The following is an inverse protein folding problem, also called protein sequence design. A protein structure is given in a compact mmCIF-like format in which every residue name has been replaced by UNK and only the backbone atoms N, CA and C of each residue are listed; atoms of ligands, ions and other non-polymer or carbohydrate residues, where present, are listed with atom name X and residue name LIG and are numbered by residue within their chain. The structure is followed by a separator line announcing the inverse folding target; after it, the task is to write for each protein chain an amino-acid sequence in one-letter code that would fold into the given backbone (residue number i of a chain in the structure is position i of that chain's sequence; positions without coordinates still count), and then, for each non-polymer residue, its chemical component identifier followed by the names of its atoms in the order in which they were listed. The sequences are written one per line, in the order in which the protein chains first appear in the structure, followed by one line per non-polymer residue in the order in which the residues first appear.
data_IF_825933259716
#
_entry.id   IF_825933259716
#
_cell.length_a   1.000
_cell.length_b   1.000
_cell.length_c   1.000
_cell.angle_alpha   90.00
_cell.angle_beta   90.00
_cell.angle_gamma   90.00
#
_symmetry.space_group_name_H-M   'P 1'
#
loop_
_entity.id
_entity.type
_entity.pdbx_description
1 polymer ?
#
# COMPACT_ATOMS: atom_id res chain seq x y z
N UNK A 1 -12.90 31.90 -12.22
CA UNK A 1 -11.97 31.75 -12.17
C UNK A 1 -11.37 30.55 -12.84
N UNK A 2 -10.50 30.78 -13.47
CA UNK A 2 -10.19 29.42 -14.70
C UNK A 2 -8.68 29.17 -14.06
N UNK A 3 -9.15 27.99 -13.21
CA UNK A 3 -8.41 26.72 -12.64
C UNK A 3 -7.07 26.83 -13.48
N UNK A 4 -5.98 27.06 -12.39
CA UNK A 4 -4.36 27.16 -12.86
C UNK A 4 -4.39 25.89 -13.55
N UNK A 5 -3.59 25.58 -14.75
CA UNK A 5 -3.28 24.26 -15.83
C UNK A 5 -3.37 23.42 -14.48
N UNK A 6 -3.50 22.16 -14.74
CA UNK A 6 -3.33 20.97 -14.09
C UNK A 6 -2.19 20.11 -15.10
N UNK A 7 -0.97 20.22 -14.26
CA UNK A 7 0.60 19.78 -14.59
C UNK A 7 0.15 18.73 -13.52
N UNK A 8 0.20 17.76 -14.46
CA UNK A 8 0.38 16.53 -13.07
C UNK A 8 1.31 15.64 -13.88
N UNK A 9 1.76 14.79 -12.68
CA UNK A 9 3.15 13.66 -12.91
C UNK A 9 2.66 12.53 -12.49
N UNK A 10 3.09 11.40 -13.13
CA UNK A 10 2.10 10.29 -13.12
C UNK A 10 3.96 9.01 -13.69
N UNK A 11 3.65 7.94 -13.38
CA UNK A 11 4.94 7.35 -13.92
C UNK A 11 4.41 6.66 -15.07
N UNK A 12 5.32 6.92 -16.01
CA UNK A 12 5.25 6.21 -17.29
C UNK A 12 6.58 5.35 -17.55
N UNK A 13 6.70 3.92 -18.47
CA UNK A 13 7.49 3.49 -18.86
C UNK A 13 8.32 4.36 -20.02
N UNK A 14 9.80 4.48 -20.00
CA UNK A 14 10.31 5.04 -20.80
C UNK A 14 10.67 4.78 -22.31
N UNK A 15 10.35 3.39 -22.81
CA UNK A 15 10.02 3.43 -23.71
C UNK A 15 8.40 3.30 -24.76
N UNK A 16 7.78 3.86 -24.24
CA UNK A 16 6.40 3.97 -24.45
C UNK A 16 5.44 3.06 -24.06
N UNK A 17 4.20 2.67 -24.14
CA UNK A 17 2.88 1.20 -23.63
C UNK A 17 2.75 1.72 -22.23
N UNK A 18 1.44 1.41 -22.10
CA UNK A 18 0.83 1.60 -21.03
C UNK A 18 1.23 0.72 -19.83
N UNK A 19 0.81 0.96 -18.38
CA UNK A 19 0.39 -0.04 -17.47
C UNK A 19 -1.20 0.82 -16.75
N UNK A 20 -1.57 0.29 -16.61
CA UNK A 20 -3.63 0.59 -16.68
C UNK A 20 -3.43 1.07 -15.49
N UNK A 21 -2.72 0.65 -14.73
CA UNK A 21 -2.24 1.15 -13.27
C UNK A 21 -2.10 2.52 -12.34
N UNK A 22 -1.08 2.87 -13.45
CA UNK A 22 0.31 4.35 -13.67
C UNK A 22 -0.97 5.42 -14.69
N UNK A 23 -1.45 4.94 -15.77
CA UNK A 23 -2.75 5.57 -16.41
C UNK A 23 -3.39 6.06 -15.62
N UNK A 24 -3.94 5.37 -14.23
CA UNK A 24 -5.26 5.56 -13.66
C UNK A 24 -5.52 7.48 -13.20
N UNK A 25 -4.55 8.22 -13.11
CA UNK A 25 -4.23 9.60 -12.86
C UNK A 25 -4.67 10.12 -14.15
N UNK A 26 -4.06 10.21 -14.88
CA UNK A 26 -4.91 10.89 -16.56
C UNK A 26 -6.28 10.58 -16.65
N UNK A 27 -6.74 9.14 -16.39
CA UNK A 27 -7.97 8.21 -16.67
C UNK A 27 -9.20 9.42 -15.93
N UNK A 28 -8.40 9.15 -14.68
CA UNK A 28 -9.87 9.81 -13.49
C UNK A 28 -9.46 11.45 -14.25
N UNK A 29 -8.67 11.95 -14.23
CA UNK A 29 -9.24 13.62 -14.61
C UNK A 29 -9.88 13.74 -15.77
N UNK A 30 -9.33 13.22 -16.58
CA UNK A 30 -10.41 13.40 -18.30
C UNK A 30 -11.89 12.82 -17.59
N UNK A 31 -12.10 11.54 -17.49
CA UNK A 31 -13.54 10.82 -17.29
C UNK A 31 -14.18 11.09 -16.01
N UNK A 32 -13.26 11.19 -14.86
CA UNK A 32 -14.64 11.38 -13.79
C UNK A 32 -14.29 13.11 -13.37
N UNK A 33 -13.53 13.30 -13.48
CA UNK A 33 -13.49 14.42 -12.46
C UNK A 33 -13.78 16.06 -14.02
N UNK A 34 -13.51 15.90 -15.21
CA UNK A 34 -13.76 16.64 -16.10
C UNK A 34 -12.89 17.90 -16.09
N UNK A 35 -11.57 17.72 -15.54
CA UNK A 35 -10.56 18.59 -15.92
C UNK A 35 -9.63 18.43 -16.75
N UNK A 36 -9.10 19.08 -17.60
CA UNK A 36 -7.57 18.93 -18.68
C UNK A 36 -6.15 19.22 -17.58
N UNK A 37 -5.88 18.12 -18.40
CA UNK A 37 -4.64 18.28 -17.89
C UNK A 37 -3.18 18.15 -19.11
N UNK A 38 -2.08 18.52 -18.15
CA UNK A 38 -0.60 18.03 -19.32
C UNK A 38 0.53 17.14 -18.19
N UNK A 39 0.29 16.61 -18.93
CA UNK A 39 1.79 16.00 -18.52
C UNK A 39 3.28 16.59 -18.29
N UNK A 40 3.65 16.83 -17.00
CA UNK A 40 4.61 17.48 -16.39
C UNK A 40 5.58 17.08 -15.79
N UNK A 41 6.70 16.80 -15.87
CA UNK A 41 8.09 16.37 -14.76
C UNK A 41 7.63 17.02 -13.41
N UNK A 42 8.26 15.79 -12.64
CA UNK A 42 7.78 16.23 -10.66
C UNK A 42 8.29 17.86 -10.39
N UNK A 43 9.59 17.95 -11.36
CA UNK A 43 10.01 19.71 -10.90
C UNK A 43 9.05 20.92 -11.54
N UNK A 44 7.98 20.82 -12.10
CA UNK A 44 7.17 20.96 -12.19
C UNK A 44 5.46 20.83 -12.48
N UNK A 45 5.16 19.72 -11.80
CA UNK A 45 4.04 19.33 -11.71
C UNK A 45 3.46 20.33 -10.59
N UNK A 46 1.62 20.05 -10.55
CA UNK A 46 1.39 20.75 -9.34
C UNK A 46 0.16 19.71 -9.01
N UNK A 47 0.19 18.67 -10.01
CA UNK A 47 -0.19 17.22 -9.14
C UNK A 47 0.39 15.95 -9.13
N UNK A 48 0.97 15.26 -8.21
CA UNK A 48 1.43 13.90 -8.19
C UNK A 48 0.15 13.10 -7.54
N UNK A 49 -0.04 12.18 -8.19
CA UNK A 49 -0.62 11.13 -7.79
C UNK A 49 -0.38 9.22 -8.48
N UNK A 50 -1.05 8.45 -8.06
CA UNK A 50 -0.86 7.36 -8.43
C UNK A 50 0.21 6.36 -8.13
N UNK A 51 0.79 5.07 -7.84
CA UNK A 51 1.53 4.70 -8.22
C UNK A 51 2.65 4.98 -6.59
N UNK A 52 3.90 4.30 -6.74
CA UNK A 52 4.69 4.34 -5.99
C UNK A 52 6.00 5.09 -5.89
N UNK A 53 5.37 6.51 -6.20
CA UNK A 53 6.49 7.63 -6.50
C UNK A 53 6.23 8.26 -5.47
N UNK A 54 6.31 8.18 -4.19
CA UNK A 54 6.08 9.20 -3.19
C UNK A 54 7.47 9.38 -2.67
N UNK A 55 8.36 8.68 -2.73
CA UNK A 55 9.40 8.40 -2.26
C UNK A 55 10.53 9.77 -3.48
N UNK A 56 9.72 10.07 -4.51
CA UNK A 56 10.81 10.71 -5.77
C UNK A 56 10.53 12.27 -5.24
N UNK A 57 9.34 12.93 -4.72
CA UNK A 57 9.63 14.16 -3.93
C UNK A 57 10.84 14.58 -2.75
N UNK A 58 11.30 14.00 -1.90
CA UNK A 58 12.31 13.86 -1.77
C UNK A 58 13.85 13.74 -2.32
N UNK A 59 13.78 13.27 -3.31
CA UNK A 59 14.99 13.57 -4.59
C UNK A 59 14.97 14.81 -5.85
N UNK A 60 13.59 15.00 -5.65
CA UNK A 60 13.59 16.30 -6.95
C UNK A 60 13.67 17.35 -6.79
N UNK A 61 15.06 17.98 -6.76
CA UNK A 61 16.10 18.71 -6.97
C UNK A 61 15.14 20.39 -7.47
N UNK A 62 13.92 20.66 -7.87
CA UNK A 62 13.00 21.24 -8.60
C UNK A 62 11.57 21.81 -7.71
N UNK A 63 11.44 21.16 -6.24
CA UNK A 63 9.87 21.09 -5.78
C UNK A 63 10.63 22.15 -5.35
N UNK A 64 11.35 22.44 -4.60
CA UNK A 64 12.05 23.77 -3.74
C UNK A 64 11.43 24.90 -4.81
N UNK A 65 11.78 25.02 -5.78
CA UNK A 65 12.03 26.40 -6.69
C UNK A 65 10.49 26.14 -7.34
N UNK A 66 9.69 25.30 -7.33
CA UNK A 66 8.18 25.74 -7.66
C UNK A 66 7.41 26.57 -7.01
N UNK A 67 6.89 27.74 -7.35
CA UNK A 67 6.49 29.18 -6.85
C UNK A 67 4.89 28.48 -6.36
N UNK A 68 4.37 27.11 -7.24
CA UNK A 68 2.91 26.76 -6.81
C UNK A 68 3.11 25.25 -6.08
N UNK A 69 1.37 25.26 -4.97
CA UNK A 69 1.50 24.02 -4.45
C UNK A 69 1.55 22.54 -5.48
N UNK A 70 2.15 21.94 -5.00
CA UNK A 70 2.15 20.48 -5.19
C UNK A 70 1.25 19.58 -4.54
N UNK A 71 0.04 19.14 -4.89
CA UNK A 71 -0.79 18.13 -4.28
C UNK A 71 -0.45 16.68 -4.27
N UNK A 72 -0.62 15.90 -3.23
CA UNK A 72 -0.17 14.63 -3.29
C UNK A 72 -1.37 14.28 -2.90
N UNK A 73 -1.86 12.91 -3.96
CA UNK A 73 -2.96 11.78 -3.82
C UNK A 73 -2.75 10.97 -4.23
N UNK A 74 -3.15 9.90 -3.15
CA UNK A 74 -2.77 8.16 -2.99
C UNK A 74 -1.86 7.35 -3.69
N UNK A 75 -0.47 8.39 -4.17
CA UNK A 75 0.83 8.11 -4.21
C UNK A 75 1.33 7.30 -2.73
N UNK A 76 2.17 6.13 -2.69
CA UNK A 76 2.77 5.48 -1.73
C UNK A 76 4.37 5.24 -2.19
N UNK A 77 4.95 4.61 -1.48
CA UNK A 77 6.41 4.40 -1.55
C UNK A 77 6.98 3.24 -1.68
N UNK A 78 7.93 2.91 -2.84
CA UNK A 78 8.33 1.36 -3.10
C UNK A 78 8.38 0.90 -2.14
N UNK A 79 9.15 1.48 -0.92
CA UNK A 79 9.46 0.64 0.17
C UNK A 79 9.63 1.88 1.33
N UNK A 80 10.00 1.13 2.53
CA UNK A 80 9.90 1.99 3.87
C UNK A 80 11.48 2.60 3.98
N UNK A 81 12.68 2.64 2.72
CA UNK A 81 13.95 3.41 2.41
C UNK A 81 13.77 4.34 1.98
N UNK A 82 11.88 4.96 1.41
CA UNK A 82 11.84 6.08 1.14
C UNK A 82 11.45 7.31 2.29
N UNK A 83 11.48 6.73 3.53
CA UNK A 83 10.94 7.43 4.10
C UNK A 83 11.43 9.09 4.27
N UNK A 84 10.62 10.15 4.62
CA UNK A 84 10.82 11.62 4.28
C UNK A 84 10.84 12.49 6.08
N UNK A 85 12.10 12.73 5.61
CA UNK A 85 12.40 13.57 7.58
C UNK A 85 11.36 14.92 6.98
N UNK A 86 11.78 15.43 5.82
CA UNK A 86 10.87 17.30 5.94
C UNK A 86 10.27 16.90 4.45
N UNK A 87 9.08 17.64 4.24
CA UNK A 87 9.19 18.04 2.90
C UNK A 87 8.83 19.67 2.88
N UNK A 88 9.04 19.90 2.03
CA UNK A 88 8.70 21.59 1.00
C UNK A 88 7.84 21.90 1.71
N UNK A 89 7.49 23.23 2.03
CA UNK A 89 5.87 23.76 2.50
C UNK A 89 4.64 24.11 1.16
N UNK A 90 5.56 24.31 0.18
CA UNK A 90 4.12 24.41 -1.20
C UNK A 90 3.67 22.29 -1.47
N UNK A 91 4.22 21.31 -0.65
CA UNK A 91 4.00 20.46 -1.18
C UNK A 91 2.73 19.81 -0.42
N UNK A 92 1.86 19.31 -0.53
CA UNK A 92 0.44 19.45 0.02
C UNK A 92 -0.11 18.09 -0.06
N UNK A 93 0.12 17.39 1.22
CA UNK A 93 -0.31 16.02 0.88
C UNK A 93 -1.50 15.52 1.48
N UNK A 94 -2.01 15.22 0.50
CA UNK A 94 -4.01 15.26 0.86
C UNK A 94 -4.04 13.92 1.22
N UNK A 95 -3.78 12.89 0.51
CA UNK A 95 -3.93 11.58 0.37
C UNK A 95 -2.25 10.98 0.52
N UNK A 96 -2.39 9.34 0.85
CA UNK A 96 -1.46 8.30 0.01
C UNK A 96 -1.66 7.01 -0.08
N UNK A 97 -1.37 6.19 -0.62
CA UNK A 97 -2.10 4.86 -0.38
C UNK A 97 -2.41 4.26 0.32
N UNK A 98 -1.64 3.95 1.24
CA UNK A 98 -2.16 3.37 2.63
C UNK A 98 -1.71 3.89 4.23
N UNK A 99 -1.68 3.56 4.68
CA UNK A 99 -1.23 3.57 6.21
C UNK A 99 0.10 3.37 6.33
N UNK A 100 0.70 2.72 6.03
CA UNK A 100 2.49 2.57 6.23
C UNK A 100 3.03 3.48 5.36
N UNK A 101 2.39 3.96 4.28
CA UNK A 101 3.19 5.19 3.32
C UNK A 101 3.03 6.37 4.61
N UNK A 102 1.63 6.55 5.07
CA UNK A 102 1.75 7.62 6.12
C UNK A 102 2.16 7.88 7.42
N UNK A 103 2.99 6.81 7.62
CA UNK A 103 3.96 6.76 8.55
C UNK A 103 4.96 6.87 8.38
N UNK A 104 5.67 7.35 7.06
CA UNK A 104 7.00 7.03 6.75
C UNK A 104 6.94 8.67 5.97
N UNK A 105 5.74 9.42 6.26
CA UNK A 105 5.77 10.85 6.33
C UNK A 105 6.46 11.57 7.64
N UNK A 106 6.58 13.20 8.26
CA UNK A 106 6.83 14.00 8.94
C UNK A 106 5.09 13.72 9.59
N UNK A 107 5.78 13.14 11.28
CA UNK A 107 4.76 13.01 12.15
C UNK A 107 3.40 14.38 12.04
N UNK A 108 3.69 15.37 12.27
CA UNK A 108 2.88 16.15 12.09
C UNK A 108 1.84 16.41 11.05
N UNK A 109 1.70 15.38 9.94
CA UNK A 109 1.22 15.30 8.72
C UNK A 109 0.36 14.18 9.02
N UNK A 110 0.68 12.79 10.04
CA UNK A 110 0.24 11.29 10.31
C UNK A 110 -1.44 11.60 10.28
N UNK A 111 -1.91 12.69 11.01
CA UNK A 111 -3.40 13.00 11.52
C UNK A 111 -4.28 13.39 10.68
N UNK A 112 -3.82 14.03 9.59
CA UNK A 112 -4.27 15.60 8.22
C UNK A 112 -4.44 15.11 7.04
N UNK A 113 -3.75 13.72 6.62
CA UNK A 113 -3.50 12.81 5.60
C UNK A 113 -4.43 11.72 5.37
N UNK A 114 -5.64 11.66 4.61
CA UNK A 114 -5.97 10.60 4.29
C UNK A 114 -5.40 9.33 3.57
N UNK A 115 -5.86 8.30 3.43
CA UNK A 115 -5.32 7.03 2.47
C UNK A 115 -6.44 6.26 1.69
N UNK A 116 -5.78 5.73 0.91
CA UNK A 116 -6.23 5.17 -0.31
C UNK A 116 -5.88 5.37 -1.68
N UNK A 117 -5.79 4.32 -2.64
CA UNK A 117 -5.30 4.05 -3.77
C UNK A 117 -6.54 5.01 -4.90
N UNK A 118 -6.21 5.48 -5.58
CA UNK A 118 -6.92 6.26 -7.05
C UNK A 118 -7.04 5.15 -7.82
N UNK A 119 -6.88 4.07 -8.26
CA UNK A 119 -6.86 2.81 -8.68
C UNK A 119 -8.56 2.56 -7.79
N UNK A 120 -9.26 3.34 -6.92
CA UNK A 120 -10.40 2.16 -6.31
C UNK A 120 -11.53 3.46 -6.93
N UNK A 121 -11.60 4.31 -7.49
CA UNK A 121 -12.28 5.38 -8.43
C UNK A 121 -12.66 4.70 -9.82
N UNK A 122 -12.16 3.75 -10.04
CA UNK A 122 -12.74 3.31 -11.71
C UNK A 122 -13.46 2.66 -11.53
N UNK A 123 -14.00 1.95 -11.20
CA UNK A 123 -15.61 1.65 -10.78
C UNK A 123 -16.39 2.83 -11.21
N UNK A 124 -16.24 3.91 -10.42
CA UNK A 124 -17.16 4.94 -10.44
C UNK A 124 -17.23 5.62 -12.08
N UNK A 125 -16.48 5.23 -12.43
CA UNK A 125 -16.31 5.88 -14.00
C UNK A 125 -17.47 4.54 -14.86
N UNK A 126 -16.58 3.42 -14.84
CA UNK A 126 -16.66 1.98 -15.69
C UNK A 126 -18.77 2.64 -15.08
N UNK A 127 -19.09 3.25 -14.29
CA UNK A 127 -21.00 3.19 -14.31
C UNK A 127 -21.75 2.36 -13.40
N UNK A 128 -22.49 1.42 -13.52
CA UNK A 128 -23.20 0.90 -12.65
C UNK A 128 -22.71 -0.68 -12.91
N UNK A 129 -22.69 -1.35 -12.01
CA UNK A 129 -21.99 -2.88 -12.40
C UNK A 129 -23.12 -3.42 -11.82
N UNK A 130 -24.29 -4.32 -12.86
CA UNK A 130 -25.10 -5.11 -12.62
C UNK A 130 -24.32 -6.50 -12.40
N UNK A 131 -26.02 -7.03 -12.16
CA UNK A 131 -25.87 -9.05 -11.98
C UNK A 131 -24.71 -9.62 -12.61
N UNK A 132 -23.66 -9.69 -12.44
CA UNK A 132 -22.55 -10.25 -13.14
C UNK A 132 -22.50 -11.77 -13.47
N UNK A 133 -22.92 -11.72 -14.63
CA UNK A 133 -22.99 -13.10 -15.31
C UNK A 133 -21.52 -13.95 -16.11
N UNK A 134 -20.25 -13.95 -15.52
CA UNK A 134 -19.44 -13.97 -15.45
C UNK A 134 -19.10 -15.33 -17.00
N UNK A 135 -18.35 -15.57 -17.68
CA UNK A 135 -17.78 -16.24 -18.61
C UNK A 135 -16.52 -17.21 -18.12
N UNK A 136 -16.11 -16.78 -17.33
CA UNK A 136 -14.61 -17.13 -17.16
C UNK A 136 -14.86 -17.11 -15.53
N UNK A 137 -14.34 -18.50 -14.97
CA UNK A 137 -14.17 -19.13 -13.37
C UNK A 137 -13.04 -17.86 -12.76
N UNK A 138 -11.55 -17.81 -13.69
CA UNK A 138 -11.01 -17.67 -12.80
C UNK A 138 -9.71 -16.14 -14.38
N UNK A 139 -9.99 -14.50 -14.26
CA UNK A 139 -8.88 -13.90 -14.65
C UNK A 139 -7.68 -13.80 -14.22
N UNK A 140 -6.54 -14.21 -14.82
CA UNK A 140 -5.74 -14.23 -14.52
C UNK A 140 -4.17 -12.86 -15.13
N UNK A 141 -3.80 -12.27 -13.86
CA UNK A 141 -2.98 -10.65 -14.52
C UNK A 141 -1.92 -11.25 -13.43
N UNK A 142 -0.78 -11.37 -14.70
CA UNK A 142 0.90 -11.24 -14.44
C UNK A 142 1.19 -10.38 -14.10
N UNK A 143 2.28 -10.43 -13.30
CA UNK A 143 3.25 -9.09 -13.18
C UNK A 143 3.89 -8.92 -14.45
N UNK A 144 3.94 -7.54 -15.23
CA UNK A 144 4.11 -7.41 -16.51
C UNK A 144 5.74 -7.97 -17.18
N UNK A 145 6.77 -8.46 -16.20
CA UNK A 145 7.65 -8.53 -16.01
C UNK A 145 7.58 -10.54 -17.12
N UNK A 146 5.92 -10.80 -16.38
CA UNK A 146 6.17 -12.41 -16.84
C UNK A 146 4.97 -12.12 -17.76
N UNK A 147 4.38 -11.50 -18.53
CA UNK A 147 3.65 -11.29 -19.72
C UNK A 147 4.10 -12.17 -20.42
N UNK A 148 3.53 -12.91 -20.87
CA UNK A 148 3.67 -13.85 -22.37
C UNK A 148 4.79 -15.13 -21.68
N UNK A 149 5.15 -15.43 -20.52
CA UNK A 149 6.15 -16.30 -20.33
C UNK A 149 5.37 -17.86 -20.03
N UNK A 150 5.69 -18.43 -20.89
CA UNK A 150 5.01 -19.59 -21.19
C UNK A 150 5.18 -20.82 -19.98
N UNK A 151 6.19 -20.50 -19.35
CA UNK A 151 6.67 -20.77 -17.66
C UNK A 151 5.49 -20.54 -16.45
N UNK A 152 5.60 -19.14 -16.71
CA UNK A 152 4.18 -18.71 -16.28
C UNK A 152 2.36 -19.43 -16.53
N UNK A 153 2.50 -19.07 -17.67
CA UNK A 153 1.11 -20.06 -18.23
C UNK A 153 0.81 -21.62 -17.92
N UNK A 154 1.71 -22.43 -17.57
CA UNK A 154 1.87 -23.37 -17.34
C UNK A 154 1.10 -23.48 -15.89
N UNK A 155 1.96 -22.48 -14.97
CA UNK A 155 1.23 -22.64 -13.45
C UNK A 155 -0.34 -22.52 -13.12
N UNK A 156 -1.07 -22.27 -14.17
CA UNK A 156 -2.24 -22.45 -14.39
C UNK A 156 -3.66 -23.01 -15.32
N UNK A 157 -2.87 -23.53 -16.10
CA UNK A 157 -2.79 -24.70 -16.98
C UNK A 157 -4.22 -25.50 -16.50
N UNK A 158 -3.88 -25.94 -15.57
CA UNK A 158 -4.76 -27.18 -14.89
C UNK A 158 -6.12 -26.36 -14.06
N UNK A 159 -6.21 -24.87 -14.56
CA UNK A 159 -7.27 -24.79 -13.68
C UNK A 159 -8.49 -24.58 -14.49
N UNK A 160 -9.75 -24.59 -14.40
CA UNK A 160 -10.62 -23.85 -15.60
C UNK A 160 -11.02 -23.05 -15.63
N UNK A 161 -11.52 -22.68 -16.98
CA UNK A 161 -12.28 -21.29 -17.33
C UNK A 161 -11.37 -20.33 -16.96
N UNK A 162 -9.90 -20.06 -16.87
CA UNK A 162 -8.73 -19.54 -17.15
C UNK A 162 -8.95 -18.04 -18.44
N UNK A 163 -9.12 -16.77 -18.15
CA UNK A 163 -9.15 -15.73 -19.15
C UNK A 163 -7.59 -15.14 -18.46
N UNK A 164 -6.38 -15.07 -19.24
CA UNK A 164 -5.33 -14.03 -19.36
C UNK A 164 -5.74 -12.65 -19.14
N UNK A 165 -5.28 -11.65 -18.60
CA UNK A 165 -5.75 -10.26 -18.64
C UNK A 165 -4.97 -9.64 -18.60
N UNK A 166 -3.81 -8.98 -19.66
CA UNK A 166 -3.42 -8.04 -19.63
C UNK A 166 -3.31 -6.46 -19.18
N UNK A 167 -2.79 -6.56 -18.22
CA UNK A 167 -2.45 -5.00 -17.40
C UNK A 167 -1.81 -3.70 -18.00
N UNK A 168 -0.83 -4.64 -19.18
CA UNK A 168 -0.26 -3.54 -19.53
C UNK A 168 -1.00 -2.55 -21.16
N UNK A 169 -1.93 -2.45 -20.45
CA UNK A 169 -2.41 -1.30 -21.38
C UNK A 169 -3.14 0.08 -21.37
N UNK A 170 -3.56 0.94 -21.59
CA UNK A 170 -4.18 2.36 -21.56
C UNK A 170 -5.41 2.10 -21.88
N UNK A 171 -5.67 0.98 -22.49
CA UNK A 171 -7.98 0.91 -22.74
C UNK A 171 -8.16 0.41 -20.85
N UNK A 172 -8.16 0.79 -20.07
CA UNK A 172 -8.58 1.27 -18.81
C UNK A 172 -10.22 0.50 -18.48
N UNK A 173 -10.65 1.08 -19.41
CA UNK A 173 -12.47 0.27 -19.65
C UNK A 173 -12.48 -0.53 -20.49
N UNK A 174 -11.75 -1.41 -21.27
CA UNK A 174 -11.61 -2.65 -22.05
C UNK A 174 -11.13 -3.62 -20.52
N UNK A 175 -9.92 -3.02 -20.25
CA UNK A 175 -9.62 -3.98 -18.94
C UNK A 175 -10.65 -4.45 -17.70
N UNK A 176 -11.03 -3.24 -17.29
CA UNK A 176 -12.46 -3.65 -16.36
C UNK A 176 -12.98 -4.67 -17.07
N UNK A 177 -13.37 -4.50 -18.06
CA UNK A 177 -14.70 -5.55 -18.87
C UNK A 177 -14.25 -6.71 -18.59
N UNK A 178 -13.07 -6.79 -18.94
CA UNK A 178 -12.31 -8.63 -19.04
C UNK A 178 -12.35 -8.50 -17.20
N UNK A 179 -12.20 -8.10 -16.45
CA UNK A 179 -12.19 -8.35 -15.08
C UNK A 179 -13.27 -8.91 -14.90
N UNK A 180 -14.80 -8.00 -14.94
CA UNK A 180 -16.10 -8.08 -14.50
C UNK A 180 -16.85 -9.76 -15.35
N UNK A 181 -16.00 -10.22 -16.46
CA UNK A 181 -16.23 -11.46 -16.93
C UNK A 181 -15.43 -12.26 -16.57
N UNK A 182 -14.77 -12.49 -15.18
CA UNK A 182 -14.33 -13.45 -14.38
C UNK A 182 -15.04 -13.54 -13.01
N UNK A 183 -15.35 -14.50 -12.67
CA UNK A 183 -15.83 -14.73 -11.26
C UNK A 183 -14.81 -14.93 -9.84
N UNK A 184 -13.48 -14.94 -10.16
CA UNK A 184 -12.45 -14.26 -9.21
C UNK A 184 -11.31 -13.96 -10.17
N UNK A 185 -10.73 -12.44 -9.66
CA UNK A 185 -9.05 -12.20 -10.00
C UNK A 185 -8.12 -12.76 -9.08
N UNK A 186 -7.11 -13.85 -10.45
CA UNK A 186 -5.77 -13.88 -9.40
C UNK A 186 -4.74 -12.87 -9.77
N UNK A 187 -4.13 -12.50 -9.14
CA UNK A 187 -2.92 -11.18 -9.59
C UNK A 187 -2.09 -11.00 -8.62
N UNK A 188 -0.51 -10.89 -9.26
CA UNK A 188 0.26 -10.23 -9.25
C UNK A 188 0.72 -9.02 -9.84
N UNK A 189 0.09 -8.21 -10.14
CA UNK A 189 -0.12 -6.78 -9.83
C UNK A 189 -0.60 -6.08 -8.85
N UNK A 190 -0.54 -5.56 -8.46
CA UNK A 190 -1.46 -4.37 -7.45
C UNK A 190 -2.62 -3.76 -7.71
N UNK A 191 -2.15 -3.17 -8.89
CA UNK A 191 -3.08 -2.17 -9.35
C UNK A 191 -4.32 -3.89 -10.09
N UNK A 192 -3.66 -4.68 -10.35
CA UNK A 192 -5.21 -6.03 -10.69
C UNK A 192 -5.51 -5.99 -9.64
N UNK A 193 -5.19 -6.05 -8.18
CA UNK A 193 -6.25 -6.43 -6.84
C UNK A 193 -7.08 -4.95 -6.67
N UNK A 194 -6.26 -3.67 -6.64
CA UNK A 194 -6.66 -2.42 -6.70
C UNK A 194 -8.46 -2.21 -7.60
N UNK A 195 -8.45 -2.94 -8.79
CA UNK A 195 -9.20 -2.85 -9.81
C UNK A 195 -10.64 -3.94 -9.44
N UNK A 196 -9.67 -5.17 -9.17
CA UNK A 196 -11.23 -6.10 -8.48
C UNK A 196 -11.30 -5.51 -7.23
N UNK A 197 -10.65 -5.03 -6.34
CA UNK A 197 -11.34 -4.44 -5.26
C UNK A 197 -11.93 -3.54 -5.47
N UNK A 198 -11.98 -2.18 -6.51
CA UNK A 198 -13.19 -1.59 -6.93
C UNK A 198 -14.37 -1.84 -7.15
N UNK A 199 -13.64 -2.87 -8.13
CA UNK A 199 -15.21 -3.78 -8.74
C UNK A 199 -16.19 -4.64 -7.78
N UNK A 200 -15.73 -4.56 -6.97
CA UNK A 200 -16.32 -5.68 -5.94
C UNK A 200 -16.02 -7.14 -6.42
N UNK A 201 -15.31 -7.54 -7.06
CA UNK A 201 -14.74 -8.63 -7.47
C UNK A 201 -13.76 -9.68 -7.04
N UNK A 202 -14.57 -10.66 -6.45
CA UNK A 202 -13.18 -11.43 -5.28
C UNK A 202 -11.55 -11.62 -6.42
N UNK A 203 -10.93 -11.62 -5.18
CA UNK A 203 -9.51 -11.55 -5.51
C UNK A 203 -8.57 -12.19 -4.76
N UNK A 204 -7.38 -12.78 -5.14
CA UNK A 204 -6.44 -13.42 -4.89
C UNK A 204 -4.94 -13.10 -5.20
N UNK A 205 -4.47 -12.08 -4.39
CA UNK A 205 -2.84 -12.10 -4.17
C UNK A 205 -1.77 -13.27 -4.50
N UNK A 206 -1.28 -13.36 -5.62
CA UNK A 206 -0.34 -14.16 -5.80
C UNK A 206 1.78 -13.52 -5.79
N UNK A 207 1.86 -13.94 -5.19
CA UNK A 207 3.35 -13.21 -5.17
C UNK A 207 4.43 -13.67 -6.24
N UNK A 208 5.07 -13.12 -6.67
CA UNK A 208 6.51 -12.56 -7.58
C UNK A 208 7.47 -13.79 -6.76
N UNK A 209 7.23 -14.93 -7.18
CA UNK A 209 8.69 -15.99 -6.92
C UNK A 209 9.80 -15.24 -7.37
N UNK A 210 11.00 -15.38 -7.02
CA UNK A 210 12.64 -15.69 -7.07
C UNK A 210 13.11 -14.49 -8.07
N UNK A 211 12.43 -13.01 -7.47
CA UNK A 211 12.99 -11.61 -7.64
C UNK A 211 13.72 -12.37 -5.95
N UNK A 212 14.80 -12.13 -5.89
CA UNK A 212 15.62 -12.38 -4.40
C UNK A 212 15.62 -11.06 -3.69
N UNK A 213 14.97 -10.25 -3.19
CA UNK A 213 14.43 -8.79 -2.43
C UNK A 213 13.40 -8.77 -2.66
N UNK A 214 12.74 -8.92 -1.19
CA UNK A 214 11.47 -8.34 -0.31
C UNK A 214 11.41 -6.86 -0.70
N UNK A 215 11.35 -6.14 -1.98
CA UNK A 215 11.48 -4.85 -2.04
C UNK A 215 10.21 -4.61 -2.98
N UNK A 216 9.43 -5.43 -3.23
CA UNK A 216 8.12 -4.99 -3.72
C UNK A 216 7.24 -5.15 -3.06
N UNK A 217 7.00 -5.69 -1.92
CA UNK A 217 5.92 -6.45 -1.40
C UNK A 217 5.06 -5.03 -0.41
N UNK A 218 5.95 -4.43 0.07
CA UNK A 218 5.74 -3.00 1.06
C UNK A 218 4.19 -2.54 -0.11
N UNK A 219 4.42 -2.49 -1.04
CA UNK A 219 3.16 -1.52 -1.52
C UNK A 219 1.79 -2.62 -2.00
N UNK A 220 2.12 -3.34 -1.34
CA UNK A 220 1.12 -4.92 -1.33
C UNK A 220 0.64 -4.09 -0.21
N UNK A 221 1.56 -4.36 0.71
CA UNK A 221 0.48 -4.60 2.44
C UNK A 221 0.20 -2.68 2.85
N UNK A 222 1.33 -2.04 1.72
CA UNK A 222 0.76 -0.33 2.25
C UNK A 222 -1.23 -0.62 1.67
N UNK A 223 -1.75 -0.94 0.42
CA UNK A 223 -2.90 -0.80 -0.08
C UNK A 223 -3.54 -1.68 0.70
N UNK A 224 -3.22 -3.17 1.57
CA UNK A 224 -4.38 -3.93 2.03
C UNK A 224 -4.68 -3.20 3.70
N UNK A 225 -3.13 -2.31 3.94
CA UNK A 225 -3.73 -1.70 5.17
C UNK A 225 -4.76 -0.31 5.00
N UNK A 226 -5.01 -0.01 3.89
CA UNK A 226 -6.02 1.22 3.54
C UNK A 226 -7.90 0.69 3.74
N UNK A 227 -7.74 -0.31 3.30
CA UNK A 227 -8.89 -1.17 3.22
C UNK A 227 -8.98 -2.49 4.49
N UNK A 228 -8.41 -2.52 4.88
CA UNK A 228 -8.66 -3.63 6.24
C UNK A 228 -8.10 -5.27 5.53
N UNK A 229 -7.87 -5.41 4.50
CA UNK A 229 -7.38 -6.68 3.96
C UNK A 229 -6.29 -7.50 4.31
N UNK A 230 -6.64 -9.06 5.09
CA UNK A 230 -5.35 -9.56 5.57
C UNK A 230 -4.26 -9.93 4.55
N UNK A 231 -3.29 -9.76 5.52
CA UNK A 231 -1.98 -9.82 4.45
C UNK A 231 -1.37 -11.55 4.84
N UNK A 232 -1.78 -12.28 5.32
CA UNK A 232 -1.89 -13.92 5.03
C UNK A 232 -2.05 -14.33 4.04
N UNK A 233 -3.31 -13.66 3.46
CA UNK A 233 -4.31 -14.18 2.27
C UNK A 233 -3.17 -13.69 0.99
N UNK A 234 -1.73 -14.91 1.35
CA UNK A 234 -1.32 -14.92 -0.51
C UNK A 234 -0.88 -16.02 -0.29
N UNK A 235 -0.62 -16.66 -1.61
CA UNK A 235 -0.46 -18.04 -2.52
C UNK A 235 1.12 -17.16 -3.17
N UNK A 236 2.05 -18.15 -2.29
CA UNK A 236 3.54 -18.14 -3.19
C UNK A 236 3.24 -19.09 -3.69
N UNK A 237 4.07 -18.87 -5.02
CA UNK A 237 4.01 -19.88 -6.16
C UNK A 237 4.50 -20.85 -6.49
N UNK A 238 3.84 -22.74 -5.48
CA UNK A 238 4.12 -23.20 -5.73
C UNK A 238 3.09 -23.91 -6.76
N UNK A 239 4.20 -24.92 -7.39
CA UNK A 239 3.47 -25.46 -9.13
C UNK A 239 3.26 -26.85 -8.66
N UNK A 240 1.99 -27.26 -9.04
CA UNK A 240 1.02 -26.38 -9.86
C UNK A 240 -0.32 -26.05 -9.20
N UNK A 241 -0.67 -24.91 -9.30
CA UNK A 241 -1.86 -24.00 -8.79
C UNK A 241 -3.26 -25.31 -8.80
N UNK A 242 -4.16 -25.38 -7.33
CA UNK A 242 -5.21 -26.06 -7.18
C UNK A 242 -6.36 -25.16 -6.58
N UNK A 243 -7.71 -25.17 -7.66
CA UNK A 243 -8.76 -24.50 -7.01
C UNK A 243 -8.83 -24.53 -5.44
N UNK A 244 -8.54 -25.15 -5.12
CA UNK A 244 -8.53 -25.22 -2.83
C UNK A 244 -7.76 -24.15 -2.97
N UNK A 245 -6.77 -23.88 -3.29
CA UNK A 245 -5.50 -22.92 -2.60
C UNK A 245 -6.04 -21.57 -2.98
N UNK A 246 -6.42 -21.16 -3.88
CA UNK A 246 -7.16 -20.15 -4.59
C UNK A 246 -8.40 -19.97 -3.66
N UNK A 247 -9.59 -20.68 -3.39
CA UNK A 247 -10.55 -20.42 -2.81
C UNK A 247 -9.89 -20.34 -0.86
N UNK A 248 -9.03 -20.95 -0.50
CA UNK A 248 -8.25 -20.24 0.32
C UNK A 248 -7.82 -19.12 1.16
N UNK A 249 -7.01 -18.44 -0.10
CA UNK A 249 -6.73 -17.43 0.06
C UNK A 249 -7.06 -16.15 -0.77
N UNK A 250 -8.45 -16.65 -1.05
CA UNK A 250 -9.53 -15.62 -1.71
C UNK A 250 -9.74 -14.40 -1.01
N UNK A 251 -9.71 -13.18 -1.09
CA UNK A 251 -10.58 -12.08 -0.53
C UNK A 251 -11.66 -11.61 -1.31
N UNK A 252 -12.57 -11.62 -0.24
CA UNK A 252 -14.01 -10.73 -0.69
C UNK A 252 -13.75 -9.03 -0.23
N UNK A 253 -13.79 -8.73 -1.36
CA UNK A 253 -14.22 -7.13 -1.02
C UNK A 253 -14.61 -6.66 -0.14
N UNK A 254 -14.72 -5.72 1.37
CA UNK A 254 -15.95 -5.23 1.63
C UNK A 254 -15.83 -3.84 1.24
N UNK A 255 -17.15 -3.85 0.44
CA UNK A 255 -17.53 -2.69 0.02
C UNK A 255 -18.20 -1.74 1.15
N UNK A 256 -18.17 -1.84 2.28
CA UNK A 256 -18.70 -0.95 3.57
C UNK A 256 -16.91 0.21 3.63
N UNK A 257 -16.24 -0.76 3.80
CA UNK A 257 -14.83 -0.23 4.26
C UNK A 257 -14.15 0.41 2.47
N UNK A 258 -14.43 -0.42 1.29
CA UNK A 258 -13.68 0.44 0.84
C UNK A 258 -14.17 1.76 -0.05
N UNK A 259 -15.79 1.41 0.05
CA UNK A 259 -16.47 2.70 -0.04
C UNK A 259 -16.28 4.22 0.88
N UNK A 260 -15.65 3.93 2.37
CA UNK A 260 -15.47 4.81 3.09
C UNK A 260 -14.02 5.21 2.34
N UNK A 261 -12.78 4.12 2.12
CA UNK A 261 -11.86 4.67 0.96
C UNK A 261 -11.85 5.70 -0.15
N UNK A 262 -12.66 5.29 -0.73
CA UNK A 262 -13.31 5.70 -1.89
C UNK A 262 -13.30 7.21 -2.05
N UNK A 263 -14.65 7.57 -0.80
CA UNK A 263 -14.94 8.98 -0.18
C UNK A 263 -13.64 9.88 0.19
N UNK A 264 -12.99 8.81 0.48
CA UNK A 264 -11.52 10.19 1.16
C UNK A 264 -10.43 10.39 0.03
N UNK A 265 -10.72 9.22 -1.19
CA UNK A 265 -9.90 9.62 -2.30
C UNK A 265 -10.35 10.73 -2.53
N UNK A 266 -12.09 10.70 -3.15
CA UNK A 266 -12.39 11.58 -3.79
C UNK A 266 -12.74 13.26 -3.67
N UNK A 267 -12.53 13.02 -2.16
CA UNK A 267 -12.58 14.40 -1.48
C UNK A 267 -10.93 14.72 -1.57
N UNK A 268 -10.05 14.23 -1.35
CA UNK A 268 -8.69 14.55 -1.78
C UNK A 268 -8.61 15.02 -2.98
N UNK A 269 -9.20 14.35 -4.21
CA UNK A 269 -8.77 15.09 -5.49
C UNK A 269 -9.62 16.37 -5.26
N UNK A 270 -10.77 16.75 -5.49
CA UNK A 270 -11.71 17.74 -5.20
C UNK A 270 -10.92 18.79 -4.34
N UNK A 271 -10.21 18.45 -3.10
CA UNK A 271 -9.30 19.44 -2.62
C UNK A 271 -8.33 19.79 -3.14
N UNK A 272 -7.17 18.80 -4.21
CA UNK A 272 -6.28 19.21 -5.01
C UNK A 272 -6.26 19.64 -6.09
N UNK A 273 -7.57 19.67 -6.58
CA UNK A 273 -8.12 20.01 -8.01
C UNK A 273 -8.96 21.24 -7.87
N UNK A 274 -9.24 21.82 -6.61
CA UNK A 274 -10.00 23.56 -6.24
C UNK A 274 -11.47 23.32 -6.75
N UNK A 275 -11.59 21.71 -6.88
CA UNK A 275 -13.46 21.85 -7.00
C UNK A 275 -14.56 21.67 -5.58
N UNK A 276 -13.66 21.67 -4.38
CA UNK A 276 -14.30 21.95 -3.37
C UNK A 276 -15.35 22.75 -3.05
N UNK A 277 -16.66 22.71 -2.80
CA UNK A 277 -17.52 23.72 -2.37
C UNK A 277 -16.63 24.59 -1.30
N UNK A 278 -17.36 25.22 -1.22
CA UNK A 278 -17.20 26.25 -0.01
C UNK A 278 -17.98 25.81 0.71
N UNK A 279 -17.67 24.28 1.26
CA UNK A 279 -19.34 24.07 3.04
C UNK A 279 -18.47 24.37 3.66
N UNK A 280 -19.51 25.57 4.37
CA UNK A 280 -18.84 25.59 5.83
C UNK A 280 -19.18 24.35 6.82
N UNK A 281 -17.72 23.71 6.29
CA UNK A 281 -17.58 22.49 7.65
C UNK A 281 -16.76 22.82 8.13
N UNK A 282 -17.34 23.63 9.14
CA UNK A 282 -16.68 23.48 10.70
C UNK A 282 -15.50 22.42 10.69
N UNK A 283 -14.23 22.89 10.79
CA UNK A 283 -12.88 21.66 11.22
C UNK A 283 -13.89 21.59 12.22
N UNK A 284 -14.43 19.72 11.54
CA UNK A 284 -14.87 18.79 12.86
C UNK A 284 -13.52 19.18 13.79
N UNK A 285 -13.56 19.64 14.39
CA UNK A 285 -12.92 19.37 15.99
C UNK A 285 -12.65 17.86 16.18
N UNK A 286 -11.68 16.66 15.76
CA UNK A 286 -11.30 15.71 15.82
C UNK A 286 -10.61 15.74 17.11
N UNK A 287 -11.26 15.95 18.45
CA UNK A 287 -11.20 15.52 19.78
C UNK A 287 -10.53 13.93 19.45
N UNK A 288 -8.83 14.43 19.24
CA UNK A 288 -7.72 13.39 18.95
C UNK A 288 -8.21 12.59 20.58
N UNK A 289 -8.88 11.48 20.23
CA UNK A 289 -8.49 9.82 20.89
C UNK A 289 -6.82 9.34 20.42
N UNK A 290 -6.20 9.95 21.22
CA UNK A 290 -4.91 9.37 21.02
C UNK A 290 -4.78 7.85 21.30
N UNK A 291 -4.43 7.48 20.16
CA UNK A 291 -4.69 6.17 19.64
C UNK A 291 -3.55 5.24 20.11
N UNK A 292 -3.57 5.52 21.63
CA UNK A 292 -2.61 4.87 22.23
C UNK A 292 -2.32 3.84 22.14
N UNK A 293 -1.18 3.11 22.15
CA UNK A 293 -0.48 1.97 22.42
C UNK A 293 0.79 1.73 21.45
N UNK A 294 1.89 2.59 21.58
CA UNK A 294 2.73 1.70 21.29
C UNK A 294 4.02 1.81 22.93
N UNK A 295 4.52 0.83 22.94
CA UNK A 295 5.49 0.73 24.46
C UNK A 295 6.89 1.01 23.60
N UNK A 296 7.94 1.85 24.50
CA UNK A 296 9.33 2.09 23.86
C UNK A 296 9.69 0.88 24.66
N UNK A 297 10.14 -0.04 24.23
CA UNK A 297 11.09 -1.29 24.50
C UNK A 297 12.94 -0.76 23.91
N UNK A 298 13.35 -0.41 24.88
CA UNK A 298 14.92 -0.33 24.83
C UNK A 298 15.44 -1.43 24.93
N UNK A 299 15.89 -2.20 24.02
CA UNK A 299 17.41 -3.26 23.87
C UNK A 299 18.78 -2.19 24.01
N UNK A 300 19.20 -2.28 24.98
CA UNK A 300 21.02 -2.13 24.37
C UNK A 300 21.89 -3.00 24.99
N UNK A 301 22.42 -3.93 23.47
CA UNK A 301 23.44 -4.63 23.77
C UNK A 301 24.77 -4.46 22.45
N UNK A 302 25.95 -4.79 22.72
CA UNK A 302 26.90 -4.67 22.15
C UNK A 302 27.29 -5.95 21.47
N UNK A 303 26.46 -6.60 20.59
CA UNK A 303 26.65 -8.07 19.77
C UNK A 303 25.67 -8.19 18.83
N UNK A 304 26.65 -8.77 17.75
CA UNK A 304 25.84 -9.74 16.84
C UNK A 304 24.89 -10.65 17.58
N UNK A 305 23.72 -10.27 17.45
CA UNK A 305 23.05 -11.22 18.35
C UNK A 305 21.09 -11.53 17.52
N UNK A 306 20.99 -13.16 17.44
CA UNK A 306 19.57 -13.42 17.26
C UNK A 306 18.52 -12.83 18.16
N UNK A 307 18.02 -11.46 18.08
CA UNK A 307 17.17 -11.21 18.98
C UNK A 307 15.54 -11.51 19.22
N UNK A 308 15.42 -12.26 20.01
CA UNK A 308 13.81 -12.36 20.19
C UNK A 308 13.25 -11.72 20.83
N UNK A 309 11.94 -11.72 20.16
CA UNK A 309 10.84 -10.29 20.80
C UNK A 309 9.57 -11.06 20.99
N UNK A 310 9.35 -11.72 22.42
CA UNK A 310 7.91 -11.78 23.03
C UNK A 310 6.97 -11.52 23.39
N UNK A 311 5.76 -10.94 21.70
CA UNK A 311 4.75 -10.21 22.11
C UNK A 311 3.75 -10.54 22.67
N UNK A 312 3.59 -9.71 23.24
CA UNK A 312 1.93 -10.49 24.54
C UNK A 312 1.24 -9.42 23.58
N UNK A 313 -0.05 -9.87 22.81
CA UNK A 313 -1.10 -9.41 22.32
C UNK A 313 -2.71 -10.00 22.76
N UNK A 314 -3.50 -8.85 23.37
CA UNK A 314 -4.88 -9.57 24.31
C UNK A 314 -5.70 -8.82 23.09
N UNK A 315 -6.36 -10.17 21.95
CA UNK A 315 -7.30 -9.74 21.42
C UNK A 315 -8.86 -9.98 21.65
N UNK A 316 -9.96 -8.90 21.41
CA UNK A 316 -10.88 -9.40 22.03
C UNK A 316 -11.84 -10.62 21.24
N UNK A 317 -12.37 -11.17 21.86
CA UNK A 317 -13.28 -12.55 21.00
C UNK A 317 -13.88 -12.10 19.82
N UNK A 318 -14.25 -10.69 19.15
CA UNK A 318 -15.07 -10.44 18.19
C UNK A 318 -13.80 -10.61 17.07
N UNK A 319 -12.78 -10.92 16.90
CA UNK A 319 -11.65 -10.83 15.82
C UNK A 319 -12.33 -12.24 14.91
N UNK A 320 -12.35 -12.44 13.98
CA UNK A 320 -12.59 -13.29 13.34
C UNK A 320 -11.56 -13.39 11.85
N UNK A 321 -10.63 -12.60 12.00
CA UNK A 321 -9.62 -12.68 10.51
C UNK A 321 -9.61 -11.32 11.08
N UNK A 322 -8.09 -11.25 11.27
CA UNK A 322 -7.42 -9.91 11.23
C UNK A 322 -5.80 -10.00 11.88
N UNK A 323 -4.92 -9.32 11.36
CA UNK A 323 -3.30 -9.17 11.64
C UNK A 323 -3.19 -7.85 12.04
N UNK A 324 -1.96 -8.28 12.63
CA UNK A 324 -1.36 -6.34 13.18
C UNK A 324 0.03 -6.89 12.41
N UNK A 325 0.45 -5.38 12.07
CA UNK A 325 1.66 -5.22 11.83
C UNK A 325 2.97 -4.47 12.81
N UNK A 326 3.72 -5.47 13.17
CA UNK A 326 4.91 -5.18 13.49
C UNK A 326 5.83 -4.21 12.62
N UNK A 327 6.14 -3.04 13.17
CA UNK A 327 7.72 -2.03 12.83
C UNK A 327 8.39 -1.87 13.27
N UNK A 328 9.42 -2.50 13.19
CA UNK A 328 10.53 -2.31 13.78
C UNK A 328 11.43 -1.13 13.36
N UNK A 329 12.11 -0.21 14.33
CA UNK A 329 12.79 0.94 14.38
C UNK A 329 14.32 0.45 14.68
N UNK A 330 15.34 0.65 13.75
CA UNK A 330 16.42 0.85 14.48
C UNK A 330 17.46 1.77 14.18
N UNK A 331 18.66 1.80 14.91
CA UNK A 331 19.61 3.05 14.49
C UNK A 331 21.10 2.15 15.40
N UNK A 332 22.23 2.73 14.70
CA UNK A 332 23.56 3.15 15.38
C UNK A 332 23.51 3.26 16.43
N UNK A 333 24.73 2.51 17.07
CA UNK A 333 25.51 2.68 18.37
C UNK A 333 25.86 4.10 18.80
N UNK A 334 26.55 4.97 17.56
CA UNK A 334 26.94 6.28 17.29
C UNK A 334 25.66 7.14 16.75
N UNK A 335 24.28 6.65 16.92
CA UNK A 335 23.45 6.85 15.93
C UNK A 335 23.38 7.45 14.35
N UNK A 336 24.32 6.54 13.96
CA UNK A 336 24.16 6.61 12.48
C UNK A 336 24.64 4.85 11.85
N UNK A 337 23.26 4.24 10.64
CA UNK A 337 23.79 3.08 10.47
C UNK A 337 24.31 3.45 9.15
N UNK A 338 25.20 2.12 8.87
CA UNK A 338 25.89 2.14 7.56
C UNK A 338 24.90 1.25 7.10
N UNK A 339 24.60 1.47 5.67
CA UNK A 339 23.06 1.41 4.64
C UNK A 339 23.55 -0.48 4.08
N UNK A 340 25.37 -0.57 4.47
CA UNK A 340 25.99 -1.75 4.04
C UNK A 340 25.37 -2.95 4.55
N UNK A 341 25.58 -2.59 5.98
CA UNK A 341 25.30 -3.32 7.43
C UNK A 341 23.77 -3.98 7.42
N UNK A 342 22.85 -2.92 7.03
CA UNK A 342 21.47 -3.41 7.25
C UNK A 342 21.06 -4.06 5.74
N UNK A 343 21.87 -4.82 5.02
CA UNK A 343 21.88 -5.32 3.54
C UNK A 343 21.49 -6.84 3.98
N UNK A 344 21.57 -7.35 5.23
CA UNK A 344 21.63 -8.69 4.98
C UNK A 344 20.41 -8.95 6.09
N UNK A 345 19.68 -8.48 6.35
CA UNK A 345 18.55 -8.09 7.03
C UNK A 345 17.22 -8.54 6.28
N UNK A 346 16.51 -10.13 6.14
CA UNK A 346 15.49 -10.53 5.23
C UNK A 346 14.11 -9.30 5.73
N UNK A 347 13.52 -8.33 4.93
CA UNK A 347 12.60 -7.85 5.06
C UNK A 347 12.94 -6.24 5.06
N UNK A 348 13.94 -6.22 5.23
CA UNK A 348 14.47 -4.54 5.86
C UNK A 348 14.21 -3.61 4.11
N UNK A 349 14.64 -2.35 4.56
CA UNK A 349 14.09 -0.86 3.52
C UNK A 349 15.33 0.04 4.52
N UNK A 350 16.17 0.36 3.76
CA UNK A 350 17.25 1.04 4.54
C UNK A 350 17.04 2.70 4.34
N UNK A 351 16.45 3.55 5.00
CA UNK A 351 16.67 5.03 4.66
C UNK A 351 17.35 5.60 4.76
N UNK A 352 17.75 6.91 4.05
CA UNK A 352 18.59 7.83 4.01
C UNK A 352 18.60 8.40 5.42
N UNK A 353 17.75 8.42 5.91
CA UNK A 353 17.76 9.29 6.75
C UNK A 353 17.83 8.29 8.48
N UNK A 354 18.50 6.94 8.17
CA UNK A 354 19.11 6.16 9.34
C UNK A 354 17.36 5.92 10.15
N UNK A 355 16.68 5.21 10.01
CA UNK A 355 15.74 4.69 10.51
C UNK A 355 15.17 3.52 9.32
N UNK A 356 15.21 2.43 10.31
CA UNK A 356 14.92 1.21 8.94
C UNK A 356 14.11 0.60 9.85
N UNK A 357 13.05 0.46 8.83
CA UNK A 357 11.42 0.04 8.98
C UNK A 357 11.46 -1.71 8.59
N UNK A 358 11.58 -2.48 9.64
CA UNK A 358 11.36 -3.77 9.73
C UNK A 358 9.69 -4.07 9.88
N UNK A 359 9.05 -4.96 9.16
CA UNK A 359 7.79 -4.97 8.82
C UNK A 359 7.23 -6.71 9.32
N UNK A 360 6.57 -7.10 9.99
CA UNK A 360 5.73 -8.54 10.54
C UNK A 360 4.43 -8.41 10.59
N UNK A 361 4.36 -9.00 9.98
CA UNK A 361 2.50 -9.82 9.98
C UNK A 361 2.93 -10.21 11.58
N UNK A 362 1.57 -10.45 12.63
CA UNK A 362 0.86 -11.03 13.35
C UNK A 362 -0.24 -11.67 12.79
N UNK A 363 -0.68 -13.10 12.76
CA UNK A 363 -2.31 -13.32 12.66
C UNK A 363 -2.67 -13.02 14.23
N UNK A 364 -3.99 -12.75 14.09
CA UNK A 364 -4.59 -12.42 15.28
C UNK A 364 -5.41 -13.63 15.68
N UNK A 365 -5.30 -14.10 16.91
CA UNK A 365 -6.26 -15.09 17.39
C UNK A 365 -6.88 -14.35 18.55
N UNK A 366 -8.18 -14.88 18.96
CA UNK A 366 -8.84 -13.98 20.14
C UNK A 366 -8.30 -14.90 21.54
N UNK A 367 -8.37 -13.93 22.54
CA UNK A 367 -7.51 -14.20 23.59
C UNK A 367 -6.04 -13.36 24.00
N UNK A 368 -5.02 -13.68 25.09
CA UNK A 368 -4.25 -13.67 24.59
C UNK A 368 -3.26 -14.62 24.38
N UNK A 369 -2.20 -14.00 23.85
CA UNK A 369 -1.36 -14.49 22.63
C UNK A 369 -0.16 -14.29 22.67
N UNK A 370 1.06 -15.09 22.44
CA UNK A 370 2.56 -15.23 22.92
C UNK A 370 2.64 -15.28 21.27
N UNK A 371 3.30 -13.88 20.48
CA UNK A 371 4.18 -13.87 19.12
C UNK A 371 5.45 -13.60 19.72
N UNK A 372 6.24 -14.38 18.93
CA UNK A 372 7.92 -14.19 19.02
C UNK A 372 8.31 -14.03 17.57
N UNK A 373 8.81 -12.97 17.40
CA UNK A 373 9.81 -12.82 16.23
C UNK A 373 11.06 -12.79 16.67
N UNK A 374 11.89 -13.50 15.37
CA UNK A 374 13.57 -13.63 15.54
C UNK A 374 14.25 -12.42 14.59
N UNK A 375 14.99 -11.70 15.37
CA UNK A 375 15.29 -10.47 13.89
C UNK A 375 16.66 -11.24 14.04
N UNK A 376 17.51 -10.71 13.37
CA UNK A 376 18.99 -10.91 13.04
C UNK A 376 19.85 -9.71 13.09
N UNK A 377 19.90 -9.04 14.32
CA UNK A 377 20.55 -7.59 14.36
C UNK A 377 21.87 -7.74 14.23
N UNK A 378 22.21 -6.48 12.86
CA UNK A 378 23.86 -6.56 12.73
C UNK A 378 24.98 -5.99 13.89
N UNK A 379 25.77 -6.36 13.54
CA UNK A 379 26.81 -5.42 14.79
C UNK A 379 27.07 -3.59 14.64
N UNK A 380 26.53 -3.39 16.07
CA UNK A 380 26.26 -1.96 15.91
C UNK A 380 25.66 -1.20 15.52
N UNK A 381 23.86 -2.04 15.53
CA UNK A 381 22.69 -1.76 15.18
C UNK A 381 21.74 -2.03 16.83
N UNK A 382 21.31 -0.93 16.96
CA UNK A 382 20.17 -0.89 18.18
C UNK A 382 18.70 -1.16 18.07
N UNK A 383 18.44 -1.97 18.05
CA UNK A 383 16.31 -2.03 18.05
C UNK A 383 15.89 -0.94 18.52
N UNK A 384 15.02 0.18 18.65
CA UNK A 384 15.18 1.49 19.33
C UNK A 384 13.22 1.55 19.85
N UNK A 385 12.33 1.01 18.83
CA UNK A 385 11.24 1.01 18.70
C UNK A 385 10.11 -0.34 18.40
N UNK A 386 9.41 -0.45 18.50
CA UNK A 386 8.52 -1.30 18.20
C UNK A 386 6.63 -0.73 17.87
N UNK A 387 6.46 -0.56 16.70
CA UNK A 387 5.23 -0.39 16.43
C UNK A 387 4.00 -1.49 16.38
N UNK A 388 3.41 -1.55 17.02
CA UNK A 388 2.21 -2.17 16.34
C UNK A 388 0.96 -1.78 15.85
N UNK A 389 0.96 -1.99 14.75
CA UNK A 389 -0.11 -1.21 13.81
C UNK A 389 -1.73 -2.19 14.09
N UNK A 390 -2.78 -1.43 14.41
CA UNK A 390 -4.13 -2.57 14.47
C UNK A 390 -5.02 -1.83 13.14
N UNK A 391 -5.42 -3.11 12.43
CA UNK A 391 -6.83 -2.26 11.27
C UNK A 391 -8.07 -1.99 11.89
N UNK A 392 -8.24 -0.69 11.69
CA UNK A 392 -9.09 0.04 12.25
C UNK A 392 -11.02 -0.86 11.96
N UNK A 393 -11.09 -1.87 12.71
CA UNK A 393 -12.13 -2.48 12.97
C UNK A 393 -12.80 -1.74 14.54
N UNK A 394 -13.99 -1.31 14.28
CA UNK A 394 -14.65 -0.94 15.39
C UNK A 394 -15.30 -2.14 16.61
N UNK A 395 -15.24 -3.00 16.30
CA UNK A 395 -15.78 -4.30 17.52
C UNK A 395 -14.26 -4.92 17.82
N UNK A 396 -13.03 -4.66 17.12
CA UNK A 396 -11.73 -5.47 17.89
C UNK A 396 -10.66 -4.50 18.81
N UNK A 397 -10.72 -4.99 20.13
CA UNK A 397 -9.64 -4.81 20.75
C UNK A 397 -8.11 -5.59 20.58
N UNK A 398 -6.92 -4.71 20.45
CA UNK A 398 -5.85 -5.31 20.33
C UNK A 398 -4.84 -4.43 21.65
N UNK A 399 -4.64 -4.75 22.49
CA UNK A 399 -3.67 -4.17 23.59
C UNK A 399 -2.09 -5.35 23.35
N UNK A 400 -1.24 -4.44 23.58
CA UNK A 400 0.36 -4.89 23.83
C UNK A 400 0.50 -4.79 25.14
N UNK A 401 0.42 -5.97 25.90
CA UNK A 401 0.55 -6.12 27.47
C UNK A 401 1.57 -6.43 27.95
N UNK A 402 2.46 -7.03 26.80
CA UNK A 402 3.86 -6.99 27.50
C UNK A 402 4.99 -7.59 26.44
N UNK A 403 5.94 -7.41 26.25
CA UNK A 403 6.92 -7.86 25.80
C UNK A 403 8.67 -8.05 26.18
N UNK A 404 9.36 -9.57 26.04
CA UNK A 404 10.28 -9.19 26.24
C UNK A 404 11.45 -9.59 25.34
N UNK A 405 12.43 -8.56 25.10
CA UNK A 405 13.44 -8.86 24.41
C UNK A 405 14.60 -9.57 24.73
N UNK A 406 14.65 -10.88 24.36
CA UNK A 406 16.35 -11.72 24.69
C UNK A 406 17.00 -11.47 23.51
N UNK A 407 18.57 -11.48 23.76
CA UNK A 407 19.67 -11.61 22.85
C UNK A 407 20.11 -12.89 23.04
N UNK A 408 20.55 -13.53 22.09
CA UNK A 408 21.07 -14.93 21.74
C UNK A 408 22.21 -14.97 21.11
#
# INVERSE_FOLDING_TARGET
MISSEILAYWWRPSGGGGNAGDEVTPFLLREYFGVEYKYSPISACNLLSTGSILGWLSNSQGLSQCNSDVHVIGSGFMDPSQAVGSLSDNVKVNSVRGHLSRLLLPKKLHKSVSVGDPGLLVAKVYGEISDRNPNYKFGVIPHITFRGRESFCKAYRDLPGVKFIDIATTDILGLLKDMLDCEVIISQSLHGLIFADSLGVPNVWVEHGALGRSKGDFKFYDYFSSIGRPFNKKIEVVRPLSEGCIYESMYNPDMGCIGEVINDVEESFKKGLGLAEKSNREEAKVQGKDLGQGKELIAKGEFVASVSIKINLLCSDGVVDGGALLSFSFEGEDGEVDSLILGDLLGVSSSKNKNVGLFKYLPLVPGEEVYEVSLNVPRGVVLKKIYLMKWKSKKSEIRLVGGVVSSH
#
